data_IF_226015038461
#
_entry.id   IF_226015038461
#
_cell.length_a   1.000
_cell.length_b   1.000
_cell.length_c   1.000
_cell.angle_alpha   90.00
_cell.angle_beta   90.00
_cell.angle_gamma   90.00
#
_symmetry.space_group_name_H-M   'P 1'
#
loop_
_entity.id
_entity.type
_entity.pdbx_description
1 polymer ?
#
# COMPACT_ATOMS: atom_id res chain seq x y z
N UNK A 1 -11.28 4.48 -7.03
CA UNK A 1 -9.95 3.45 -7.91
C UNK A 1 -9.82 2.18 -6.82
N UNK A 2 -9.41 0.89 -7.49
CA UNK A 2 -9.43 -0.36 -6.76
C UNK A 2 -8.04 -0.05 -5.83
N UNK A 3 -7.99 -0.08 -4.61
CA UNK A 3 -7.01 -0.17 -3.66
C UNK A 3 -5.52 -1.55 -3.82
N UNK A 4 -6.56 -1.88 -4.49
CA UNK A 4 -5.39 -3.20 -5.09
C UNK A 4 -4.29 -2.61 -6.18
N UNK A 5 -5.03 -2.15 -7.20
CA UNK A 5 -4.17 -1.52 -8.28
C UNK A 5 -3.13 -0.55 -7.75
N UNK A 6 -3.70 0.11 -6.91
CA UNK A 6 -2.40 1.63 -6.33
C UNK A 6 -1.38 0.66 -5.66
N UNK A 7 -1.55 -0.66 -4.97
CA UNK A 7 -0.50 -1.34 -4.81
C UNK A 7 0.15 -1.65 -5.47
N UNK A 8 -0.06 -2.90 -6.33
CA UNK A 8 0.97 -3.67 -7.64
C UNK A 8 1.81 -2.57 -7.83
N UNK A 9 1.09 -1.68 -9.11
CA UNK A 9 1.70 -0.18 -9.69
C UNK A 9 2.98 0.14 -8.23
N UNK A 10 2.80 0.54 -6.88
CA UNK A 10 4.20 1.06 -6.16
C UNK A 10 5.31 -0.32 -6.45
N UNK A 11 4.46 -1.45 -6.15
CA UNK A 11 5.31 -2.70 -5.54
C UNK A 11 6.08 -2.41 -7.34
N UNK A 12 5.43 -2.30 -8.43
CA UNK A 12 5.94 -2.39 -9.66
C UNK A 12 7.27 -1.04 -10.06
N UNK A 13 6.99 0.13 -9.30
CA UNK A 13 8.11 1.26 -9.61
C UNK A 13 9.35 0.75 -7.90
N UNK A 14 9.11 0.23 -7.21
CA UNK A 14 10.01 -0.12 -6.30
C UNK A 14 11.03 -1.51 -7.18
N UNK A 15 10.25 -2.42 -7.86
CA UNK A 15 11.07 -3.40 -8.46
C UNK A 15 11.87 -2.45 -9.35
N UNK A 16 11.48 -1.66 -10.27
CA UNK A 16 11.99 -0.97 -11.42
C UNK A 16 13.46 -0.35 -10.62
N UNK A 17 13.25 0.36 -9.50
CA UNK A 17 14.59 0.87 -8.84
C UNK A 17 15.59 -0.28 -8.36
N UNK A 18 15.20 -1.36 -8.11
CA UNK A 18 16.17 -2.24 -7.56
C UNK A 18 17.00 -2.99 -8.99
N UNK A 19 16.34 -3.01 -9.93
CA UNK A 19 16.74 -3.37 -11.14
C UNK A 19 17.39 -2.67 -12.12
N UNK A 20 17.53 -1.05 -11.80
CA UNK A 20 18.50 0.10 -11.97
C UNK A 20 19.12 0.02 -11.37
N UNK A 21 19.42 -0.34 -9.93
CA UNK A 21 20.84 -0.68 -8.58
C UNK A 21 21.61 -1.82 -9.36
N UNK A 22 20.85 -2.58 -10.40
CA UNK A 22 21.49 -3.99 -10.48
C UNK A 22 21.46 -4.87 -9.26
N UNK A 23 20.07 -4.44 -8.65
CA UNK A 23 19.90 -5.22 -7.24
C UNK A 23 18.70 -6.46 -7.48
N UNK A 24 18.76 -7.64 -6.84
CA UNK A 24 17.96 -8.60 -6.66
C UNK A 24 16.47 -8.18 -5.97
N UNK A 25 15.51 -8.46 -6.65
CA UNK A 25 14.03 -8.23 -6.36
C UNK A 25 13.14 -9.37 -6.31
N UNK A 26 13.49 -10.60 -5.10
CA UNK A 26 13.16 -11.69 -4.93
C UNK A 26 11.56 -11.58 -4.64
N UNK A 27 10.75 -12.78 -4.59
CA UNK A 27 9.70 -13.42 -4.40
C UNK A 27 9.31 -12.75 -3.11
N UNK A 28 10.07 -12.76 -2.52
CA UNK A 28 10.20 -13.05 -1.01
C UNK A 28 10.20 -11.15 -0.58
N UNK A 29 11.17 -10.39 -1.05
CA UNK A 29 10.99 -8.64 -1.00
C UNK A 29 9.86 -8.56 -2.00
N UNK A 30 9.46 -8.43 -2.58
CA UNK A 30 7.93 -8.29 -2.97
C UNK A 30 7.36 -8.49 -2.39
N UNK A 31 6.82 -9.74 -1.40
CA UNK A 31 5.70 -10.03 -0.67
C UNK A 31 5.93 -8.85 0.29
N UNK A 32 7.13 -8.85 0.84
CA UNK A 32 7.24 -7.86 1.86
C UNK A 32 6.99 -6.65 1.82
N UNK A 33 7.26 -5.74 0.18
CA UNK A 33 6.87 -4.64 0.23
C UNK A 33 5.25 -4.52 0.29
N UNK A 34 4.82 -5.68 -0.95
CA UNK A 34 3.60 -5.62 -0.74
C UNK A 34 2.83 -5.25 0.39
N UNK A 35 3.00 -6.41 1.25
CA UNK A 35 2.44 -6.15 2.84
C UNK A 35 2.51 -5.29 3.67
N UNK A 36 3.67 -4.66 3.37
CA UNK A 36 4.08 -3.22 4.30
C UNK A 36 3.05 -1.59 3.43
N UNK A 37 2.51 -2.02 1.94
CA UNK A 37 2.01 -1.09 1.87
C UNK A 37 0.37 -1.10 1.68
N UNK A 38 0.06 -2.32 2.08
CA UNK A 38 -1.12 -2.73 2.40
C UNK A 38 -1.46 -2.83 3.82
N UNK A 39 -0.25 -2.45 4.47
CA UNK A 39 -0.57 -2.23 6.06
C UNK A 39 -0.90 -0.77 6.64
N UNK A 40 -0.22 0.20 5.35
CA UNK A 40 0.12 1.48 5.42
C UNK A 40 -1.50 1.89 5.18
N UNK A 41 -2.53 1.48 6.10
CA UNK A 41 -3.91 2.43 5.99
C UNK A 41 -3.23 3.73 5.86
N UNK A 42 -3.69 4.80 4.75
CA UNK A 42 -3.86 5.79 4.46
C UNK A 42 -4.40 6.66 5.17
N UNK A 43 -4.33 8.05 5.95
CA UNK A 43 -4.82 8.91 6.93
C UNK A 43 -6.22 9.29 6.64
N UNK A 44 -6.54 8.97 5.67
CA UNK A 44 -8.01 9.00 4.60
C UNK A 44 -8.47 7.53 4.82
N UNK A 45 -8.32 6.59 4.71
CA UNK A 45 -8.58 5.87 5.31
C UNK A 45 -8.93 5.23 6.84
N UNK A 46 -7.68 5.62 7.66
CA UNK A 46 -7.40 5.38 9.02
C UNK A 46 -8.97 5.96 9.53
N UNK A 47 -9.32 7.41 8.82
CA UNK A 47 -10.43 8.56 9.30
C UNK A 47 -11.85 8.09 9.12
N UNK A 48 -11.83 7.16 7.55
CA UNK A 48 -12.76 6.92 7.44
C UNK A 48 -13.60 5.31 7.97
N UNK A 49 -12.28 4.51 8.44
CA UNK A 49 -12.84 3.52 9.10
C UNK A 49 -13.15 4.23 10.58
N UNK A 50 -12.55 5.17 11.35
CA UNK A 50 -13.05 5.61 12.97
C UNK A 50 -14.28 6.51 12.24
N UNK A 51 -14.38 6.51 11.16
CA UNK A 51 -16.31 7.45 11.15
C UNK A 51 -17.23 6.61 10.86
N UNK A 52 -16.57 5.38 10.81
CA UNK A 52 -17.20 4.28 10.23
C UNK A 52 -17.85 3.45 12.06
N UNK A 53 -16.51 3.34 12.54
CA UNK A 53 -16.74 2.89 13.49
C UNK A 53 -17.53 3.55 15.11
N UNK A 54 -17.16 4.94 14.92
CA UNK A 54 -17.88 6.34 15.43
C UNK A 54 -19.15 6.62 15.17
N UNK A 55 -19.73 6.16 14.36
CA UNK A 55 -20.69 6.86 13.10
C UNK A 55 -20.58 8.26 13.50
N UNK A 56 -19.50 8.51 13.24
CA UNK A 56 -19.58 10.50 13.36
C UNK A 56 -20.49 10.54 12.11
N UNK A 57 -21.67 10.70 12.63
CA UNK A 57 -22.76 11.44 11.36
C UNK A 57 -22.28 12.50 11.78
N UNK A 58 -21.62 13.70 10.42
CA UNK A 58 -21.82 15.50 10.59
C UNK A 58 -22.99 15.41 10.84
N UNK A 59 -23.47 16.52 11.64
CA UNK A 59 -24.75 16.94 12.19
C UNK A 59 -24.64 18.47 11.43
#
# INVERSE_FOLDING_TARGET
MDTSMTIERKVSSIESSFRMENMKFDAECRTRVRNVLTKKISAADAVAELNKKYKVSSN
#
